data_IF_876991491470
#
_entry.id   IF_876991491470
#
_cell.length_a   1.000
_cell.length_b   1.000
_cell.length_c   1.000
_cell.angle_alpha   90.00
_cell.angle_beta   90.00
_cell.angle_gamma   90.00
#
_symmetry.space_group_name_H-M   'P 1'
#
loop_
_entity.id
_entity.type
_entity.pdbx_description
1 polymer ?
#
# COMPACT_ATOMS: atom_id res chain seq x y z
N UNK A 1 -31.56 22.49 -4.65
CA UNK A 1 -31.88 20.62 -4.83
C UNK A 1 -32.46 19.64 -5.50
N UNK A 2 -32.54 19.70 -6.38
CA UNK A 2 -32.80 19.53 -7.98
C UNK A 2 -31.85 18.86 -8.89
N UNK A 3 -30.51 19.76 -8.81
CA UNK A 3 -29.47 19.08 -9.56
C UNK A 3 -28.63 18.20 -8.78
N UNK A 4 -28.62 17.82 -7.70
CA UNK A 4 -27.39 16.24 -7.21
C UNK A 4 -28.19 15.67 -7.45
N UNK A 5 -29.50 15.23 -7.91
CA UNK A 5 -29.99 13.91 -8.18
C UNK A 5 -29.82 12.86 -9.15
N UNK A 6 -29.30 14.30 -10.40
CA UNK A 6 -29.04 13.88 -12.08
C UNK A 6 -27.96 13.47 -11.82
N UNK A 7 -27.09 14.09 -11.32
CA UNK A 7 -25.80 13.87 -11.38
C UNK A 7 -25.02 12.07 -10.91
N UNK A 8 -25.94 12.13 -9.64
CA UNK A 8 -26.23 10.28 -9.28
C UNK A 8 -26.31 9.55 -10.41
N UNK A 9 -27.72 9.58 -10.96
CA UNK A 9 -28.29 9.28 -12.00
C UNK A 9 -27.27 8.73 -13.27
N UNK A 10 -26.55 10.27 -13.40
CA UNK A 10 -25.91 9.51 -14.79
C UNK A 10 -24.58 9.29 -14.24
N UNK A 11 -23.97 8.81 -12.82
CA UNK A 11 -23.03 7.90 -12.60
C UNK A 11 -23.57 6.43 -12.51
N UNK A 12 -24.87 6.52 -11.89
CA UNK A 12 -25.38 5.03 -12.42
C UNK A 12 -25.16 4.65 -13.17
N UNK A 13 -25.76 5.28 -14.39
CA UNK A 13 -25.90 4.50 -15.91
C UNK A 13 -24.73 4.56 -16.69
N UNK A 14 -23.17 4.32 -16.46
CA UNK A 14 -22.54 3.89 -16.76
C UNK A 14 -21.70 2.60 -16.18
N UNK A 15 -22.83 1.67 -14.89
CA UNK A 15 -22.37 0.56 -15.16
C UNK A 15 -22.82 -0.06 -16.74
N UNK A 16 -21.85 -0.27 -17.39
CA UNK A 16 -21.90 -1.40 -18.86
C UNK A 16 -23.16 -2.11 -18.63
N UNK A 17 -23.47 -2.66 -19.62
CA UNK A 17 -24.14 -3.81 -19.90
C UNK A 17 -23.58 -5.00 -19.09
N UNK A 18 -22.31 -5.33 -19.53
CA UNK A 18 -21.55 -6.28 -18.69
C UNK A 18 -21.57 -6.38 -17.33
N UNK A 19 -21.00 -5.03 -17.51
CA UNK A 19 -21.16 -4.54 -15.10
C UNK A 19 -22.05 -5.35 -14.88
N UNK A 20 -23.14 -4.85 -15.21
CA UNK A 20 -24.29 -4.65 -14.39
C UNK A 20 -24.62 -6.55 -14.52
N UNK A 21 -24.25 -7.49 -15.58
CA UNK A 21 -24.47 -8.74 -15.86
C UNK A 21 -23.35 -9.63 -14.96
N UNK A 22 -22.16 -8.99 -15.19
CA UNK A 22 -21.34 -9.22 -13.67
C UNK A 22 -21.42 -8.97 -12.43
N UNK A 23 -22.42 -7.86 -12.08
CA UNK A 23 -22.54 -8.07 -10.40
C UNK A 23 -23.87 -8.68 -10.23
N UNK A 24 -24.79 -9.33 -11.31
CA UNK A 24 -25.93 -10.39 -11.05
C UNK A 24 -25.19 -11.45 -10.95
N UNK A 25 -24.00 -11.87 -11.46
CA UNK A 25 -23.80 -13.49 -11.53
C UNK A 25 -23.12 -13.60 -9.90
N UNK A 26 -22.21 -12.15 -9.54
CA UNK A 26 -21.76 -12.01 -8.32
C UNK A 26 -22.41 -12.28 -7.38
N UNK A 27 -24.34 -11.34 -7.04
CA UNK A 27 -24.51 -11.53 -6.69
C UNK A 27 -25.47 -13.08 -6.01
N UNK A 28 -25.06 -13.78 -6.61
CA UNK A 28 -25.72 -14.98 -6.68
C UNK A 28 -25.65 -15.62 -5.65
N UNK A 29 -26.49 -16.57 -4.97
CA UNK A 29 -26.38 -17.11 -3.67
C UNK A 29 -25.36 -18.48 -3.25
N UNK A 30 -24.39 -18.77 -4.87
CA UNK A 30 -23.50 -19.80 -4.70
C UNK A 30 -22.13 -19.10 -3.92
N UNK A 31 -22.20 -17.91 -4.11
CA UNK A 31 -20.69 -17.64 -3.24
C UNK A 31 -20.66 -16.67 -2.31
N UNK A 32 -21.53 -17.93 -1.06
CA UNK A 32 -21.74 -17.54 0.48
C UNK A 32 -20.30 -17.83 1.38
N UNK A 33 -19.53 -19.05 0.99
CA UNK A 33 -18.08 -19.50 1.25
C UNK A 33 -16.91 -18.97 0.93
N UNK A 34 -16.51 -18.63 1.81
CA UNK A 34 -14.54 -18.38 1.45
C UNK A 34 -14.03 -19.40 0.68
N UNK A 35 -13.91 -18.89 -0.32
CA UNK A 35 -12.63 -19.18 -1.58
C UNK A 35 -11.93 -18.82 -2.23
N UNK A 36 -10.40 -18.73 -1.81
CA UNK A 36 -9.46 -17.64 -2.17
C UNK A 36 -9.44 -17.34 -3.59
N UNK A 37 -9.47 -18.69 -4.89
CA UNK A 37 -9.62 -18.16 -6.40
C UNK A 37 -11.13 -17.53 -6.16
N UNK A 38 -12.53 -17.64 -6.03
CA UNK A 38 -13.74 -16.85 -6.15
C UNK A 38 -13.44 -15.22 -5.28
N UNK A 39 -13.42 -15.05 -4.37
CA UNK A 39 -12.63 -13.86 -3.63
C UNK A 39 -11.61 -13.40 -4.45
N UNK A 40 -10.65 -13.82 -5.13
CA UNK A 40 -9.30 -13.04 -5.84
C UNK A 40 -10.28 -12.51 -6.92
N UNK A 41 -10.69 -13.17 -7.92
CA UNK A 41 -11.70 -12.68 -8.62
C UNK A 41 -12.78 -11.79 -8.46
N UNK A 42 -13.36 -11.91 -7.54
CA UNK A 42 -14.66 -11.30 -6.63
C UNK A 42 -13.42 -9.75 -6.69
N UNK A 43 -12.38 -9.57 -6.14
CA UNK A 43 -11.66 -8.52 -5.95
C UNK A 43 -11.06 -8.08 -7.22
N UNK A 44 -10.92 -8.53 -8.32
CA UNK A 44 -10.25 -8.06 -9.70
C UNK A 44 -11.30 -7.14 -9.97
N UNK A 45 -12.67 -8.10 -10.19
CA UNK A 45 -13.88 -7.19 -10.72
C UNK A 45 -14.24 -5.88 -9.85
N UNK A 46 -13.66 -6.23 -8.90
CA UNK A 46 -14.21 -4.79 -7.78
C UNK A 46 -13.50 -3.74 -7.50
N UNK A 47 -12.16 -3.84 -7.98
CA UNK A 47 -11.46 -2.61 -8.10
C UNK A 47 -11.82 -1.66 -8.91
N UNK A 48 -12.24 -1.32 -10.37
CA UNK A 48 -13.08 -0.65 -10.69
C UNK A 48 -13.53 0.71 -10.23
N UNK A 49 -14.53 -0.17 -9.01
CA UNK A 49 -15.45 0.73 -8.32
C UNK A 49 -15.27 1.08 -6.72
N UNK A 50 -14.81 2.10 -6.70
CA UNK A 50 -14.35 2.76 -5.73
C UNK A 50 -15.67 2.96 -4.78
N UNK A 51 -15.86 2.78 -3.43
CA UNK A 51 -16.72 3.29 -2.87
C UNK A 51 -16.42 4.67 -2.20
N UNK A 52 -17.76 5.22 -2.44
CA UNK A 52 -17.92 6.50 -1.64
C UNK A 52 -18.32 6.68 0.11
N UNK A 53 -18.89 5.35 0.39
CA UNK A 53 -19.53 4.98 2.05
C UNK A 53 -18.43 5.16 2.37
N UNK A 54 -17.33 4.29 2.41
CA UNK A 54 -16.28 3.85 3.12
C UNK A 54 -14.63 4.07 2.71
N UNK A 55 -13.65 4.53 3.55
CA UNK A 55 -12.55 4.60 3.20
C UNK A 55 -11.39 3.46 4.40
N UNK A 56 -10.23 3.58 3.82
CA UNK A 56 -9.40 2.90 4.37
C UNK A 56 -8.18 3.76 4.65
N UNK A 57 -7.53 3.79 5.63
CA UNK A 57 -6.04 4.51 6.09
C UNK A 57 -5.17 3.47 7.05
N UNK A 58 -4.29 3.34 6.55
CA UNK A 58 -3.11 2.98 7.06
C UNK A 58 -2.35 3.85 8.32
N UNK A 59 -1.97 2.81 9.46
CA UNK A 59 -1.68 3.39 10.52
C UNK A 59 -0.37 3.01 10.59
N UNK A 60 0.63 3.78 11.10
CA UNK A 60 2.55 2.95 11.20
C UNK A 60 2.16 2.84 12.39
N UNK A 61 2.57 1.65 13.04
CA UNK A 61 2.43 1.44 14.93
C UNK A 61 4.24 1.17 14.92
N UNK A 62 4.91 0.97 14.23
CA UNK A 62 6.26 0.78 13.98
C UNK A 62 7.06 0.53 12.98
N UNK A 63 8.41 0.52 12.58
CA UNK A 63 8.77 -0.15 11.13
C UNK A 63 8.76 -1.06 10.44
N UNK A 64 7.69 -1.88 11.02
CA UNK A 64 7.29 -3.23 10.40
C UNK A 64 5.40 -3.38 10.68
N UNK A 65 5.36 -3.22 11.36
CA UNK A 65 3.75 -3.11 11.94
C UNK A 65 2.85 -1.93 11.75
N UNK A 66 1.82 -1.90 11.42
CA UNK A 66 0.86 -1.22 10.76
C UNK A 66 -0.37 -1.82 10.94
N UNK A 67 -1.60 -0.57 11.21
CA UNK A 67 -2.90 -1.37 11.56
C UNK A 67 -3.57 -0.18 10.39
N UNK A 68 -4.51 -1.30 9.91
CA UNK A 68 -5.37 -0.86 9.14
C UNK A 68 -6.94 -0.34 9.61
N UNK A 69 -7.44 1.08 9.49
CA UNK A 69 -7.87 1.78 9.61
C UNK A 69 -9.09 1.81 8.78
N UNK A 70 -10.76 1.25 8.48
CA UNK A 70 -11.74 1.23 7.81
C UNK A 70 -12.46 2.56 8.66
N UNK A 71 -12.96 3.88 8.07
CA UNK A 71 -13.61 4.71 7.95
C UNK A 71 -14.89 3.99 7.56
N UNK A 72 -16.19 4.40 8.07
CA UNK A 72 -17.69 4.29 7.74
C UNK A 72 -18.23 3.07 7.18
N UNK A 73 -16.97 1.78 7.27
CA UNK A 73 -17.17 0.28 6.99
C UNK A 73 -18.72 0.24 7.57
N UNK A 74 -19.98 0.08 6.85
CA UNK A 74 -21.43 -0.75 6.66
C UNK A 74 -21.40 -1.83 7.70
N UNK A 75 -21.86 -1.37 9.00
CA UNK A 75 -22.00 -3.20 10.04
C UNK A 75 -22.99 -3.97 9.45
N UNK A 76 -23.00 -5.47 9.97
CA UNK A 76 -23.71 -6.63 9.34
C UNK A 76 -23.44 -6.78 7.83
N UNK A 77 -22.37 -6.44 7.50
CA UNK A 77 -21.53 -6.62 5.92
C UNK A 77 -20.44 -7.40 5.90
N UNK A 78 -20.36 -8.52 4.70
CA UNK A 78 -19.25 -9.00 4.67
C UNK A 78 -18.05 -8.78 3.78
N UNK A 79 -17.01 -8.52 4.06
CA UNK A 79 -16.20 -8.20 3.35
C UNK A 79 -15.05 -8.74 3.40
N UNK A 80 -14.26 -8.70 1.95
CA UNK A 80 -12.77 -9.50 1.64
C UNK A 80 -11.77 -8.70 1.76
N UNK A 81 -10.81 -9.34 2.61
CA UNK A 81 -9.78 -8.07 2.53
C UNK A 81 -8.35 -8.79 1.54
N UNK A 82 -7.90 -8.37 1.17
CA UNK A 82 -7.09 -8.48 0.00
C UNK A 82 -5.32 -7.70 0.03
N UNK A 83 -4.53 -8.12 -0.31
CA UNK A 83 -3.12 -7.24 -0.84
C UNK A 83 -3.16 -7.64 -2.47
N UNK A 84 -3.14 -6.39 -3.10
CA UNK A 84 -2.72 -6.24 -4.93
C UNK A 84 -1.08 -5.68 -4.85
N UNK A 85 -0.53 -6.32 -5.75
CA UNK A 85 0.76 -5.70 -6.21
C UNK A 85 0.23 -5.09 -7.48
N UNK A 86 0.35 -3.70 -7.37
CA UNK A 86 -0.14 -3.08 -8.26
C UNK A 86 1.49 -3.19 -9.91
N UNK A 87 2.59 -3.60 -9.54
CA UNK A 87 3.55 -4.49 -10.59
C UNK A 87 2.92 -5.04 -12.02
N UNK A 88 2.38 -6.04 -11.08
CA UNK A 88 1.98 -7.32 -11.98
C UNK A 88 0.13 -7.69 -11.64
N UNK A 89 -0.43 -6.63 -10.89
CA UNK A 89 -2.06 -7.11 -11.06
C UNK A 89 -1.92 -8.44 -10.06
N UNK A 90 -1.16 -9.01 -9.26
CA UNK A 90 -1.31 -10.22 -8.18
C UNK A 90 -1.95 -9.57 -7.32
N UNK A 91 -3.35 -10.61 -6.82
CA UNK A 91 -3.84 -10.43 -5.98
C UNK A 91 -3.67 -11.85 -4.70
N UNK A 92 -3.48 -11.64 -3.75
CA UNK A 92 -3.19 -12.40 -2.73
C UNK A 92 -4.76 -11.90 -1.78
N UNK A 93 -5.90 -12.73 -1.65
CA UNK A 93 -6.84 -13.01 -0.73
C UNK A 93 -6.12 -13.30 0.76
N UNK A 94 -6.56 -12.56 1.95
CA UNK A 94 -6.10 -13.17 3.58
C UNK A 94 -7.25 -13.39 4.28
N UNK A 95 -8.47 -12.95 4.12
CA UNK A 95 -9.48 -13.11 4.92
C UNK A 95 -10.60 -12.76 4.53
N UNK A 96 -11.74 -13.23 5.17
CA UNK A 96 -13.17 -12.42 5.12
C UNK A 96 -13.11 -11.84 6.71
N UNK A 97 -14.17 -10.76 6.83
CA UNK A 97 -14.70 -10.21 7.80
C UNK A 97 -16.02 -9.42 7.74
N UNK A 98 -16.54 -9.34 9.24
CA UNK A 98 -17.12 -8.35 9.22
C UNK A 98 -18.07 -7.29 10.22
N UNK A 99 -18.16 -6.30 10.20
CA UNK A 99 -17.90 -5.70 10.98
C UNK A 99 -19.40 -5.58 11.83
N UNK A 100 -19.31 -5.94 13.08
CA UNK A 100 -20.67 -5.84 13.74
C UNK A 100 -21.33 -4.76 14.60
N UNK A 101 -22.60 -4.58 15.34
CA UNK A 101 -23.37 -3.37 15.31
C UNK A 101 -22.59 -2.70 16.35
N UNK A 102 -21.61 -3.83 17.48
CA UNK A 102 -21.43 -2.99 18.69
C UNK A 102 -19.73 -2.92 18.30
N UNK A 103 -19.56 -2.97 17.21
CA UNK A 103 -17.99 -2.37 16.83
C UNK A 103 -16.98 -3.21 16.58
N UNK A 104 -17.12 -4.14 16.95
CA UNK A 104 -15.95 -5.68 16.67
C UNK A 104 -16.16 -6.00 15.19
N UNK A 105 -14.70 -6.57 14.97
CA UNK A 105 -14.56 -7.32 13.77
C UNK A 105 -14.26 -9.06 14.15
N UNK A 106 -15.69 -9.63 13.61
CA UNK A 106 -15.59 -10.38 12.92
C UNK A 106 -14.64 -10.97 11.70
N UNK A 107 -13.43 -11.96 12.00
CA UNK A 107 -12.73 -12.10 11.00
C UNK A 107 -12.83 -13.61 10.62
N UNK A 108 -13.42 -14.22 9.48
CA UNK A 108 -13.92 -15.23 8.92
C UNK A 108 -12.40 -16.15 7.97
N UNK A 109 -12.11 -17.17 8.93
CA UNK A 109 -10.97 -18.02 8.18
C UNK A 109 -11.35 -19.28 7.57
N UNK A 110 -10.70 -20.02 7.04
CA UNK A 110 -11.47 -21.08 6.44
C UNK A 110 -12.28 -21.90 7.77
N UNK A 111 -11.88 -22.12 8.81
CA UNK A 111 -12.31 -23.43 9.77
C UNK A 111 -12.61 -22.30 11.39
N UNK A 112 -12.44 -21.67 11.13
CA UNK A 112 -12.74 -20.62 12.49
C UNK A 112 -12.99 -19.28 12.30
N UNK A 113 -13.83 -18.39 13.61
CA UNK A 113 -14.06 -16.95 13.50
C UNK A 113 -13.37 -16.53 14.50
N UNK A 114 -12.73 -15.39 14.18
CA UNK A 114 -11.88 -14.73 15.42
C UNK A 114 -12.47 -13.19 15.53
N UNK A 115 -12.63 -12.52 16.48
CA UNK A 115 -13.33 -11.56 17.35
C UNK A 115 -12.26 -10.53 17.45
N UNK A 116 -12.26 -9.34 16.58
CA UNK A 116 -11.06 -8.48 17.35
C UNK A 116 -11.38 -6.78 17.19
N UNK A 117 -11.00 -6.20 17.90
CA UNK A 117 -11.04 -4.89 18.00
C UNK A 117 -10.77 -4.03 16.83
N UNK A 118 -9.60 -4.07 15.77
CA UNK A 118 -9.34 -3.59 14.99
C UNK A 118 -9.23 -5.12 14.25
N UNK A 119 -8.77 -4.29 12.37
CA UNK A 119 -8.12 -5.65 11.71
C UNK A 119 -6.81 -5.22 11.85
N UNK A 120 -6.00 -6.25 12.71
CA UNK A 120 -4.73 -6.81 12.77
C UNK A 120 -4.33 -7.46 11.02
N UNK A 121 -3.53 -6.17 10.91
CA UNK A 121 -2.97 -6.86 9.15
C UNK A 121 -1.31 -6.58 9.27
N UNK A 122 -0.39 -7.93 9.02
CA UNK A 122 0.87 -7.63 9.41
C UNK A 122 1.48 -7.82 7.71
N UNK A 123 2.23 -6.93 7.39
CA UNK A 123 2.61 -6.14 6.52
C UNK A 123 4.03 -7.64 6.11
N UNK A 124 3.11 -8.84 5.27
CA UNK A 124 4.12 -9.99 5.78
C UNK A 124 5.31 -9.70 4.34
N UNK A 125 5.98 -11.18 4.89
CA UNK A 125 7.67 -11.31 4.38
C UNK A 125 7.51 -11.39 2.66
N UNK A 126 8.12 -10.25 1.95
CA UNK A 126 8.27 -9.85 0.78
C UNK A 126 8.35 -8.43 0.55
N UNK A 127 8.23 -7.64 1.26
CA UNK A 127 8.14 -5.89 0.98
C UNK A 127 9.61 -5.06 0.77
N UNK A 128 9.37 -5.22 -0.67
CA UNK A 128 10.71 -4.75 -1.35
C UNK A 128 10.36 -2.90 -1.15
N UNK A 129 11.85 -2.39 -0.61
CA UNK A 129 11.99 -0.69 -0.67
C UNK A 129 11.29 0.13 -1.60
N UNK A 130 10.54 1.22 -1.62
CA UNK A 130 9.80 2.11 -2.44
C UNK A 130 8.93 0.79 -3.52
N UNK A 131 8.49 -0.22 -3.04
CA UNK A 131 7.62 -0.75 -3.74
C UNK A 131 6.15 -1.21 -3.71
N UNK A 132 5.23 -0.56 -4.05
CA UNK A 132 4.16 0.11 -3.28
C UNK A 132 2.93 -1.14 -3.32
N UNK A 133 2.10 -1.72 -2.10
CA UNK A 133 1.43 -2.65 -2.41
C UNK A 133 -0.02 -2.03 -1.80
N UNK A 134 -0.89 -2.72 -2.04
CA UNK A 134 -2.19 -1.45 -2.36
C UNK A 134 -3.12 -2.86 -1.66
N UNK A 135 -3.13 -2.38 -0.20
CA UNK A 135 -4.73 -2.99 0.26
C UNK A 135 -6.08 -2.73 0.39
N UNK A 136 -6.77 -3.86 -0.29
CA UNK A 136 -7.90 -3.27 -0.93
C UNK A 136 -9.16 -4.38 0.30
N UNK A 137 -10.27 -3.87 0.51
CA UNK A 137 -11.49 -3.93 1.08
C UNK A 137 -12.53 -4.37 0.15
N UNK A 138 -12.93 -5.27 0.04
CA UNK A 138 -14.32 -5.17 -0.80
C UNK A 138 -15.82 -6.00 -0.27
N UNK A 139 -16.22 -4.98 -0.62
CA UNK A 139 -17.90 -5.56 -0.10
C UNK A 139 -18.44 -6.93 -1.15
N UNK A 140 -18.66 -8.21 -0.46
CA UNK A 140 -19.68 -8.69 -1.01
C UNK A 140 -21.09 -8.47 -1.56
N UNK A 141 -21.60 -7.71 -0.70
CA UNK A 141 -23.00 -7.04 -1.11
C UNK A 141 -22.91 -5.95 -2.60
N UNK A 142 -22.18 -4.91 -2.30
CA UNK A 142 -22.14 -3.55 -3.05
C UNK A 142 -21.37 -3.92 -4.04
N UNK A 143 -20.32 -4.55 -3.66
CA UNK A 143 -18.85 -5.06 -4.91
C UNK A 143 -18.23 -3.72 -5.01
N UNK A 144 -18.00 -2.44 -4.25
CA UNK A 144 -17.38 -1.15 -3.95
C UNK A 144 -16.20 -1.74 -2.99
N UNK A 145 -15.21 -1.21 -3.42
CA UNK A 145 -13.63 -1.37 -3.01
C UNK A 145 -13.47 -0.07 -2.47
N UNK A 146 -12.49 -0.42 -1.24
CA UNK A 146 -11.75 1.03 -0.88
C UNK A 146 -10.44 0.16 -0.80
N UNK A 147 -9.08 1.17 -0.85
CA UNK A 147 -7.79 0.97 -0.90
C UNK A 147 -6.84 1.74 -0.36
N UNK A 148 -5.99 1.50 0.05
CA UNK A 148 -5.11 2.18 1.03
C UNK A 148 -3.74 1.51 0.22
N UNK A 149 -2.64 2.75 -0.33
CA UNK A 149 -1.62 2.10 -0.39
C UNK A 149 -0.65 2.31 0.69
N UNK A 150 0.43 1.11 0.51
CA UNK A 150 1.67 1.27 1.03
C UNK A 150 3.01 1.07 0.85
N UNK A 151 3.49 2.07 1.24
CA UNK A 151 5.18 1.65 0.71
C UNK A 151 6.05 1.38 1.77
N UNK A 152 6.46 0.43 1.27
CA UNK A 152 7.19 -0.43 2.36
C UNK A 152 8.97 0.75 2.50
N UNK A 153 9.42 0.88 3.64
CA UNK A 153 10.92 1.44 3.41
C UNK A 153 10.89 2.79 2.54
N UNK A 154 10.32 3.99 2.63
CA UNK A 154 9.83 4.73 1.51
C UNK A 154 11.54 5.39 1.33
N UNK A 155 11.82 5.80 -0.13
CA UNK A 155 13.16 6.13 -0.53
C UNK A 155 12.74 7.31 -0.53
N UNK A 156 13.26 7.80 0.45
CA UNK A 156 12.32 9.96 0.63
C UNK A 156 13.98 10.76 1.01
N UNK A 157 13.62 11.66 1.24
CA UNK A 157 14.53 12.71 2.04
C UNK A 157 13.77 14.18 1.47
N UNK A 158 13.86 14.84 2.63
CA UNK A 158 13.10 16.14 3.23
C UNK A 158 14.05 17.38 3.68
N UNK A 159 13.67 18.12 3.90
CA UNK A 159 14.24 19.60 4.44
C UNK A 159 12.82 20.33 4.95
N UNK A 160 13.15 21.65 5.45
CA UNK A 160 11.97 22.53 5.79
C UNK A 160 11.09 22.89 4.67
N UNK A 161 11.00 23.27 3.44
CA UNK A 161 10.25 23.40 2.15
C UNK A 161 10.13 22.86 1.46
N UNK A 162 10.42 21.14 1.76
CA UNK A 162 9.80 20.08 0.51
C UNK A 162 10.16 19.03 0.91
N UNK A 163 9.49 17.73 0.50
CA UNK A 163 9.47 16.46 0.87
C UNK A 163 9.87 15.40 -0.71
N UNK A 164 10.44 14.74 -1.14
CA UNK A 164 10.62 13.75 -2.12
C UNK A 164 10.48 12.38 -1.85
N UNK A 165 9.72 11.58 -2.09
CA UNK A 165 9.59 10.06 -2.36
C UNK A 165 10.23 9.35 -3.51
N UNK A 166 10.48 8.20 -3.72
CA UNK A 166 10.61 7.67 -4.64
C UNK A 166 9.88 6.13 -4.59
N UNK A 167 8.67 5.72 -5.66
CA UNK A 167 8.10 5.32 -5.59
C UNK A 167 8.38 4.02 -6.67
N UNK A 168 8.79 2.77 -6.78
CA UNK A 168 9.21 1.79 -7.47
C UNK A 168 8.00 1.61 -8.30
N UNK A 169 7.77 2.02 -10.03
CA UNK A 169 6.46 1.87 -10.73
C UNK A 169 6.86 0.19 -12.20
N UNK A 170 7.67 -0.36 -11.60
CA UNK A 170 8.32 -1.35 -12.64
C UNK A 170 8.89 -2.94 -11.82
N UNK A 171 7.91 -3.90 -12.22
CA UNK A 171 8.02 -5.07 -11.52
C UNK A 171 9.96 -5.13 -11.16
N UNK A 172 10.61 -4.74 -11.88
CA UNK A 172 12.37 -5.01 -12.09
C UNK A 172 12.69 -4.17 -11.24
N UNK A 173 11.95 -2.81 -10.68
CA UNK A 173 12.58 -1.96 -9.78
C UNK A 173 13.32 -0.66 -10.70
N UNK A 174 13.12 -1.22 -12.08
CA UNK A 174 14.33 0.13 -12.43
C UNK A 174 13.58 1.28 -13.07
N UNK A 175 12.62 1.34 -12.62
CA UNK A 175 11.73 2.76 -13.05
C UNK A 175 11.04 3.51 -11.96
N UNK A 176 10.99 4.55 -11.51
CA UNK A 176 10.14 5.10 -10.26
C UNK A 176 9.65 6.43 -10.93
N UNK A 177 8.63 6.50 -9.86
CA UNK A 177 7.55 7.72 -10.06
C UNK A 177 8.32 8.70 -8.70
N UNK A 178 8.71 9.95 -9.00
CA UNK A 178 9.15 10.66 -8.24
C UNK A 178 7.80 11.88 -7.62
N UNK A 179 7.29 11.43 -6.19
CA UNK A 179 6.29 12.15 -5.52
C UNK A 179 6.80 13.58 -5.21
N UNK A 180 6.74 14.39 -5.04
CA UNK A 180 7.18 15.76 -4.35
C UNK A 180 5.88 16.57 -3.91
N UNK A 181 6.09 16.96 -2.76
CA UNK A 181 5.22 17.64 -1.58
C UNK A 181 5.55 18.69 -1.01
N UNK A 182 4.77 19.35 -0.03
CA UNK A 182 5.35 20.48 0.72
C UNK A 182 6.42 21.50 -0.20
N UNK A 183 6.20 21.63 -1.04
CA UNK A 183 6.73 22.85 -2.17
C UNK A 183 6.09 23.95 -2.16
N UNK A 184 6.95 25.55 -2.29
CA UNK A 184 6.09 26.79 -2.41
C UNK A 184 6.08 26.81 -3.36
N UNK A 185 4.54 26.70 -3.41
CA UNK A 185 4.03 27.00 -5.04
C UNK A 185 4.02 27.86 -6.21
N UNK A 186 4.68 28.17 -7.17
CA UNK A 186 5.31 28.37 -8.34
C UNK A 186 6.83 28.60 -8.56
N UNK A 187 7.51 28.33 -7.33
CA UNK A 187 8.79 28.13 -7.22
C UNK A 187 9.07 27.14 -8.92
N UNK A 188 10.65 27.17 -8.73
CA UNK A 188 11.02 26.21 -10.12
C UNK A 188 12.06 25.81 -9.10
N UNK A 189 11.92 24.75 -9.47
CA UNK A 189 13.18 23.43 -8.61
C UNK A 189 14.09 22.96 -9.67
N UNK A 190 15.09 22.54 -9.72
CA UNK A 190 16.15 21.99 -10.27
C UNK A 190 16.24 20.69 -10.12
N UNK A 191 16.08 19.48 -10.71
CA UNK A 191 16.47 17.95 -10.32
C UNK A 191 17.66 17.54 -11.34
N UNK A 192 18.43 17.21 -10.68
CA UNK A 192 19.87 16.72 -11.01
C UNK A 192 19.72 15.23 -10.73
N UNK A 193 19.49 14.35 -11.83
CA UNK A 193 19.34 12.82 -11.23
C UNK A 193 20.70 12.17 -11.96
N UNK A 194 21.31 11.55 -11.06
CA UNK A 194 22.60 10.83 -11.60
C UNK A 194 22.64 9.57 -11.92
N UNK A 195 22.99 8.74 -12.39
CA UNK A 195 22.74 7.08 -12.28
C UNK A 195 23.96 6.74 -12.85
N UNK A 196 25.17 5.89 -12.16
CA UNK A 196 26.71 5.65 -13.12
C UNK A 196 27.08 7.22 -13.38
N UNK A 197 27.55 7.11 -14.82
CA UNK A 197 28.44 8.61 -15.51
C UNK A 197 26.71 9.31 -16.12
N UNK A 198 25.97 8.87 -16.33
CA UNK A 198 24.82 9.54 -16.81
C UNK A 198 23.78 10.51 -15.65
N UNK A 199 24.21 11.77 -16.41
CA UNK A 199 23.04 13.07 -15.43
C UNK A 199 22.45 13.08 -16.48
N UNK A 200 21.01 13.50 -15.93
CA UNK A 200 19.96 14.21 -16.14
C UNK A 200 19.67 15.51 -15.56
N UNK A 201 19.29 16.34 -16.32
CA UNK A 201 19.22 18.12 -15.26
C UNK A 201 17.66 18.33 -15.97
N UNK A 202 16.63 18.94 -14.38
CA UNK A 202 14.88 18.81 -15.37
C UNK A 202 14.82 19.87 -14.36
N UNK A 203 14.84 21.05 -14.97
CA UNK A 203 13.48 22.31 -14.23
C UNK A 203 12.06 21.72 -13.83
N UNK A 204 11.80 22.24 -13.24
CA UNK A 204 10.06 22.19 -12.89
C UNK A 204 9.68 23.16 -11.97
N UNK A 205 8.57 23.77 -12.58
CA UNK A 205 8.23 24.59 -12.30
C UNK A 205 6.97 23.92 -11.08
N UNK A 206 6.62 24.45 -9.64
CA UNK A 206 5.64 23.55 -8.87
C UNK A 206 4.05 24.25 -8.60
N UNK A 207 3.44 23.55 -9.02
CA UNK A 207 2.04 24.07 -9.33
C UNK A 207 1.68 24.54 -7.86
N UNK A 208 0.27 24.97 -8.16
CA UNK A 208 -0.15 25.91 -6.69
C UNK A 208 -0.87 25.15 -6.01
N UNK A 209 -0.96 23.70 -5.80
CA UNK A 209 -1.00 22.99 -4.80
C UNK A 209 0.25 22.66 -3.70
N UNK A 210 1.34 23.00 -4.55
CA UNK A 210 2.45 22.49 -3.97
C UNK A 210 3.39 21.25 -4.17
N UNK A 211 2.75 20.64 -4.81
CA UNK A 211 3.27 19.11 -5.68
C UNK A 211 3.40 19.20 -6.94
N UNK A 212 4.05 17.74 -6.85
CA UNK A 212 4.02 17.53 -8.56
C UNK A 212 4.80 16.02 -8.65
N UNK A 213 4.84 15.00 -9.71
CA UNK A 213 5.24 13.73 -9.68
C UNK A 213 5.85 13.50 -11.50
N UNK A 214 6.65 13.16 -11.05
CA UNK A 214 7.39 12.67 -12.42
C UNK A 214 8.31 11.52 -12.46
N UNK A 215 8.10 11.08 -13.44
CA UNK A 215 8.70 9.63 -13.99
C UNK A 215 10.41 9.61 -13.95
N UNK A 216 10.94 9.13 -13.32
CA UNK A 216 12.39 8.45 -13.09
C UNK A 216 12.88 7.61 -13.53
N UNK A 217 14.08 7.51 -14.57
CA UNK A 217 14.25 6.48 -14.93
C UNK A 217 16.22 6.16 -14.72
N UNK A 218 16.59 5.68 -13.43
CA UNK A 218 17.76 5.23 -13.33
C UNK A 218 18.91 4.10 -14.17
N UNK A 219 18.02 3.30 -15.12
CA UNK A 219 18.75 2.35 -15.95
C UNK A 219 19.73 3.04 -16.80
N UNK A 220 20.80 2.25 -16.69
CA UNK A 220 22.09 2.67 -17.57
C UNK A 220 22.06 1.38 -18.31
N UNK A 221 23.06 1.77 -19.34
CA UNK A 221 23.04 0.35 -20.44
C UNK A 221 24.03 -0.46 -19.68
N UNK A 222 23.65 -1.85 -20.26
CA UNK A 222 24.17 -2.95 -19.36
C UNK A 222 24.28 -3.49 -18.42
N UNK A 223 23.38 -2.53 -17.58
CA UNK A 223 23.29 -2.75 -16.10
C UNK A 223 21.62 -3.50 -15.59
N UNK A 224 21.42 -4.00 -14.36
CA UNK A 224 20.39 -4.91 -14.63
C UNK A 224 20.07 -4.08 -12.98
N UNK A 225 20.99 -3.51 -12.35
CA UNK A 225 20.84 -2.15 -10.90
C UNK A 225 21.97 -1.74 -10.89
N UNK A 226 22.07 -0.59 -9.62
CA UNK A 226 22.76 0.01 -9.42
C UNK A 226 22.49 1.13 -8.29
N UNK A 227 23.32 2.03 -8.32
CA UNK A 227 23.04 3.22 -7.44
C UNK A 227 22.89 4.49 -8.11
N UNK A 228 22.18 5.41 -7.55
CA UNK A 228 21.38 6.43 -8.56
C UNK A 228 21.63 7.69 -7.36
N UNK A 229 22.13 8.38 -7.69
CA UNK A 229 21.08 9.74 -6.52
C UNK A 229 20.37 10.92 -7.18
N UNK A 230 19.24 11.54 -6.65
CA UNK A 230 18.73 12.54 -6.93
C UNK A 230 18.65 14.30 -6.05
N UNK A 231 19.51 15.18 -6.82
CA UNK A 231 19.65 16.28 -5.93
C UNK A 231 18.13 17.28 -6.41
N UNK A 232 18.06 17.66 -5.58
CA UNK A 232 16.71 18.60 -5.49
C UNK A 232 17.43 20.04 -5.34
N UNK A 233 17.76 20.83 -6.16
CA UNK A 233 18.06 22.26 -5.87
C UNK A 233 17.13 23.60 -6.07
N UNK A 234 17.15 24.52 -5.46
CA UNK A 234 16.05 25.26 -5.09
C UNK A 234 16.72 27.04 -4.87
N UNK A 235 15.98 27.63 -4.46
CA UNK A 235 16.62 29.24 -4.19
C UNK A 235 17.24 29.17 -2.79
N UNK A 236 18.70 28.50 -2.80
CA UNK A 236 19.48 29.22 -1.30
C UNK A 236 19.36 27.84 -0.56
N UNK A 237 18.95 26.48 -1.19
CA UNK A 237 19.42 25.32 -0.46
C UNK A 237 18.93 24.36 -1.20
N UNK A 238 19.87 23.09 -0.81
CA UNK A 238 19.47 21.49 -1.65
C UNK A 238 19.64 20.60 -0.63
N UNK A 239 19.09 19.64 -1.01
CA UNK A 239 19.07 18.24 -0.85
C UNK A 239 19.42 16.75 -1.52
N UNK A 240 19.89 15.88 -1.31
CA UNK A 240 20.10 14.82 -2.20
C UNK A 240 19.29 13.41 -1.51
N UNK A 241 19.05 12.86 -2.24
CA UNK A 241 18.79 11.08 -2.01
C UNK A 241 19.85 10.13 -2.93
N UNK A 242 19.98 9.13 -2.12
CA UNK A 242 20.64 8.44 -3.00
C UNK A 242 20.21 7.00 -2.54
N UNK A 243 20.08 5.91 -3.54
CA UNK A 243 18.79 4.93 -3.52
C UNK A 243 19.55 4.26 -4.22
N UNK A 244 19.59 2.88 -4.03
CA UNK A 244 19.65 1.67 -5.09
C UNK A 244 18.66 1.10 -5.88
N UNK A 245 18.75 0.77 -7.10
CA UNK A 245 17.75 0.43 -8.17
C UNK A 245 18.07 -0.93 -8.75
N UNK A 246 17.05 -1.44 -9.77
CA UNK A 246 17.26 -3.22 -10.07
C UNK A 246 17.51 -4.00 -9.07
N UNK A 247 18.58 -4.99 -9.51
CA UNK A 247 18.51 -6.11 -8.65
C UNK A 247 19.54 -5.64 -7.32
N UNK A 248 19.81 -4.30 -7.20
CA UNK A 248 20.53 -3.69 -6.09
C UNK A 248 19.60 -3.04 -4.65
N UNK A 249 18.42 -2.89 -5.44
CA UNK A 249 17.28 -2.46 -4.21
C UNK A 249 16.95 -3.73 -3.57
N UNK A 250 16.34 -4.57 -4.82
CA UNK A 250 16.12 -5.86 -3.88
C UNK A 250 17.30 -6.55 -3.14
N UNK A 251 18.56 -6.68 -3.43
CA UNK A 251 19.69 -7.21 -2.42
C UNK A 251 19.61 -6.10 -1.30
N UNK A 252 19.55 -5.06 -0.92
CA UNK A 252 20.11 -3.97 -0.10
C UNK A 252 18.31 -4.24 0.98
N UNK A 253 17.38 -4.68 0.47
CA UNK A 253 15.83 -4.49 0.93
C UNK A 253 16.49 -6.17 1.88
N UNK A 254 16.68 -6.98 1.15
CA UNK A 254 16.88 -8.56 2.00
C UNK A 254 17.41 -8.26 2.60
N UNK A 255 18.99 -7.71 2.62
CA UNK A 255 20.05 -7.27 3.93
C UNK A 255 19.30 -6.67 4.81
N UNK A 256 18.92 -5.41 4.68
CA UNK A 256 18.41 -4.33 6.08
C UNK A 256 17.23 -5.43 6.68
N UNK A 257 16.30 -6.50 6.72
CA UNK A 257 15.34 -7.31 7.06
C UNK A 257 16.18 -8.42 7.96
N UNK A 258 17.42 -8.69 7.60
CA UNK A 258 18.24 -9.87 8.44
C UNK A 258 18.48 -9.09 9.57
N UNK A 259 18.75 -7.74 9.69
CA UNK A 259 18.79 -6.98 10.64
C UNK A 259 17.72 -6.41 12.02
N UNK A 260 16.66 -6.73 11.28
CA UNK A 260 15.73 -6.92 12.41
C UNK A 260 15.21 -7.99 13.08
N UNK A 261 15.43 -8.18 13.94
CA UNK A 261 14.93 -9.71 14.72
C UNK A 261 13.24 -9.90 14.29
N UNK A 262 12.85 -10.77 13.33
CA UNK A 262 11.74 -10.96 13.55
C UNK A 262 10.70 -11.01 14.76
N UNK A 263 10.39 -10.05 15.44
CA UNK A 263 9.65 -9.67 16.67
C UNK A 263 7.96 -10.66 16.67
N UNK A 264 8.38 -11.94 16.77
CA UNK A 264 7.37 -13.35 17.13
C UNK A 264 6.52 -12.67 18.10
N UNK A 265 5.83 -11.50 17.68
CA UNK A 265 4.54 -10.82 18.12
C UNK A 265 3.21 -12.30 18.23
N UNK A 266 3.66 -12.88 18.98
CA UNK A 266 2.80 -14.37 19.21
C UNK A 266 1.53 -13.88 20.63
N UNK A 267 0.38 -13.74 19.68
CA UNK A 267 -1.02 -13.32 20.01
C UNK A 267 -1.05 -14.28 21.41
N UNK A 268 -0.34 -13.67 22.57
CA UNK A 268 -1.23 -13.91 23.81
C UNK A 268 -1.59 -12.84 24.77
N UNK A 269 -3.19 -13.16 24.68
CA UNK A 269 -3.91 -11.89 25.62
C UNK A 269 -2.72 -11.37 26.79
N UNK A 270 -2.74 -10.43 26.33
CA UNK A 270 -1.90 -9.27 27.06
C UNK A 270 -2.73 -9.46 28.64
N UNK A 271 -2.44 -10.46 28.84
CA UNK A 271 -2.66 -10.77 30.77
C UNK A 271 -1.66 -11.60 31.26
N UNK A 272 -0.31 -11.26 31.91
CA UNK A 272 0.87 -11.67 32.52
C UNK A 272 1.85 -11.99 31.22
N UNK A 273 2.62 -11.63 30.57
CA UNK A 273 3.76 -12.19 29.90
C UNK A 273 5.33 -11.80 31.32
N UNK A 274 5.25 -12.78 31.49
CA UNK A 274 6.67 -12.43 32.25
C UNK A 274 7.83 -11.95 31.42
N UNK A 275 8.31 -11.62 32.00
CA UNK A 275 9.81 -10.65 31.02
C UNK A 275 10.67 -11.31 31.23
N UNK A 276 10.61 -12.07 32.14
CA UNK A 276 12.10 -13.06 31.83
C UNK A 276 12.09 -14.33 31.34
N UNK A 277 10.56 -14.61 31.00
CA UNK A 277 10.16 -15.94 29.73
C UNK A 277 10.40 -15.37 28.42
N UNK A 278 10.54 -14.29 28.19
CA UNK A 278 11.14 -13.84 26.65
C UNK A 278 12.98 -14.14 26.58
N UNK A 279 13.52 -13.54 27.33
CA UNK A 279 14.69 -13.24 27.18
C UNK A 279 15.31 -14.35 27.14
N UNK A 280 14.86 -15.76 27.87
CA UNK A 280 15.20 -17.16 27.58
C UNK A 280 15.00 -17.66 26.57
N UNK A 281 14.11 -17.53 25.76
CA UNK A 281 13.48 -18.10 24.49
C UNK A 281 14.34 -17.35 23.18
N UNK A 282 14.76 -15.96 23.56
CA UNK A 282 15.23 -15.47 22.50
C UNK A 282 17.14 -15.90 23.00
N UNK A 283 17.11 -16.16 23.79
CA UNK A 283 19.10 -16.74 23.87
C UNK A 283 19.35 -18.10 23.46
N UNK A 284 18.02 -19.13 23.87
CA UNK A 284 17.63 -20.48 23.09
C UNK A 284 18.10 -20.68 21.37
N UNK A 285 17.69 -19.11 21.09
CA UNK A 285 17.19 -19.42 19.78
C UNK A 285 18.48 -18.43 19.11
N UNK A 286 19.53 -18.35 19.30
CA UNK A 286 20.38 -17.75 19.00
C UNK A 286 21.70 -18.27 19.01
N UNK A 287 21.87 -19.61 19.44
CA UNK A 287 22.67 -20.99 20.20
C UNK A 287 22.24 -21.96 19.30
N UNK A 288 21.74 -21.82 18.03
CA UNK A 288 20.90 -23.02 16.86
C UNK A 288 21.43 -22.41 15.84
#
# INVERSE_FOLDING_TARGET
MKKSFLALLALLASCTYNQQKHLDILLSPRYQNYSPAEDAWIVEQSLPFPSDDFSLSLTQLDASFFFLKGDQIPPGERFIFASVDPMNGKIEVSFEFEWTEDGKVQVFEKNKIRIEDEIPFIASAGLIAAKPVLYTVVSKKSYTSATAEFIPYPIESQDENGKVSLVATHPLLTRFELRAEEFQPGETVKLIHQSGDQIEEIEVRVPQDGSFTLPLNPTVLGRMGGDASLTVERSGSAFSIDYPWGARLEKRTFESRVQFPILFVVNRTIEEIDPTSVESEFAALMHK
#
